data_IF_159380510838
#
_entry.id   IF_159380510838
#
_cell.length_a   1.000
_cell.length_b   1.000
_cell.length_c   1.000
_cell.angle_alpha   90.00
_cell.angle_beta   90.00
_cell.angle_gamma   90.00
#
_symmetry.space_group_name_H-M   'P 1'
#
loop_
_entity.id
_entity.type
_entity.pdbx_description
1 polymer ?
#
# COMPACT_ATOMS: atom_id res chain seq x y z
N UNK A 1 13.58 1.46 1.18
CA UNK A 1 13.37 1.18 2.87
C UNK A 1 12.88 -0.14 2.79
N UNK A 2 14.27 -0.48 3.92
CA UNK A 2 14.38 -2.02 4.10
C UNK A 2 14.72 -2.78 2.90
N UNK A 3 14.31 -4.06 2.63
CA UNK A 3 14.48 -4.84 1.70
C UNK A 3 13.26 -4.83 0.93
N UNK A 4 12.57 -4.43 0.55
CA UNK A 4 11.17 -4.24 -0.08
C UNK A 4 11.77 -3.52 -1.01
N UNK A 5 11.25 -3.89 -2.60
CA UNK A 5 11.60 -3.61 -3.84
C UNK A 5 10.21 -3.91 -4.82
N UNK A 6 10.01 -3.15 -5.79
CA UNK A 6 9.29 -3.11 -6.83
C UNK A 6 9.46 -2.75 -7.94
N UNK A 7 9.29 -4.07 -8.79
CA UNK A 7 9.49 -3.93 -10.41
C UNK A 7 8.05 -3.38 -11.20
N UNK A 8 8.08 -2.24 -11.71
CA UNK A 8 7.13 -1.36 -12.41
C UNK A 8 6.83 -2.02 -14.25
N UNK A 9 7.91 -2.67 -14.46
CA UNK A 9 8.39 -3.40 -15.53
C UNK A 9 7.39 -5.06 -15.42
N UNK A 10 8.51 -5.34 -14.59
CA UNK A 10 7.87 -6.65 -14.59
C UNK A 10 6.39 -6.85 -13.08
N UNK A 11 5.88 -5.70 -12.66
CA UNK A 11 4.76 -5.68 -11.81
C UNK A 11 4.88 -6.52 -11.00
N UNK A 12 6.71 -6.88 -10.13
CA UNK A 12 6.97 -7.96 -9.60
C UNK A 12 7.48 -6.72 -8.36
N UNK A 13 6.23 -7.58 -6.68
CA UNK A 13 6.97 -6.84 -5.62
C UNK A 13 7.44 -7.97 -4.66
N UNK A 14 8.99 -7.44 -3.84
CA UNK A 14 9.78 -8.86 -3.72
C UNK A 14 9.80 -8.17 -1.96
N UNK A 15 10.00 -8.54 -0.99
CA UNK A 15 10.85 -8.43 0.50
C UNK A 15 12.07 -9.57 0.38
N UNK A 16 12.95 -9.51 0.02
CA UNK A 16 14.09 -9.94 0.44
C UNK A 16 14.33 -10.97 -0.38
N UNK A 17 14.16 -12.30 -0.38
CA UNK A 17 14.04 -13.52 -1.16
C UNK A 17 12.57 -13.59 -1.41
N UNK A 18 11.95 -12.88 -1.28
CA UNK A 18 10.12 -13.64 -1.33
C UNK A 18 9.49 -12.42 -2.41
N UNK A 19 9.30 -13.55 -3.28
CA UNK A 19 7.72 -12.31 -3.98
C UNK A 19 6.57 -12.67 -3.75
N UNK A 20 6.05 -11.35 -3.35
CA UNK A 20 4.68 -11.52 -3.07
C UNK A 20 3.50 -11.22 -4.06
N UNK A 21 2.92 -11.41 -3.94
CA UNK A 21 1.62 -11.65 -4.81
C UNK A 21 0.88 -10.43 -4.61
N UNK A 22 0.51 -9.44 -5.41
CA UNK A 22 -0.64 -8.27 -5.23
C UNK A 22 -1.50 -8.28 -6.53
N UNK A 23 -2.55 -8.18 -6.16
CA UNK A 23 -3.71 -7.58 -7.03
C UNK A 23 -3.36 -6.09 -7.40
N UNK A 24 -3.69 -5.38 -8.73
CA UNK A 24 -3.35 -4.38 -9.04
C UNK A 24 -3.94 -3.28 -8.18
N UNK A 25 -4.90 -3.60 -7.54
CA UNK A 25 -4.98 -2.63 -6.32
C UNK A 25 -4.41 -2.53 -5.32
N UNK A 26 -3.16 -3.85 -5.29
CA UNK A 26 -3.03 -3.50 -3.92
C UNK A 26 -1.15 -3.28 -4.27
N UNK A 27 -1.42 -3.70 -5.58
CA UNK A 27 -0.18 -2.99 -6.16
C UNK A 27 -0.27 -1.24 -6.44
N UNK A 28 -1.30 -0.60 -6.66
CA UNK A 28 -1.13 0.74 -6.81
C UNK A 28 -1.24 1.58 -5.33
N UNK A 29 -1.68 0.65 -4.33
CA UNK A 29 -1.78 1.18 -3.49
C UNK A 29 -0.46 1.02 -2.29
N UNK A 30 0.27 0.09 -2.53
CA UNK A 30 2.24 0.24 -2.39
C UNK A 30 2.74 1.14 -3.04
N UNK A 31 2.72 1.38 -4.22
CA UNK A 31 3.19 2.24 -4.98
C UNK A 31 3.27 3.19 -4.67
N UNK A 32 2.09 4.11 -4.26
CA UNK A 32 1.44 4.92 -4.15
C UNK A 32 2.01 5.34 -2.25
N UNK A 33 1.97 4.37 -1.49
CA UNK A 33 2.87 4.41 -0.17
C UNK A 33 3.93 4.90 -0.73
N UNK A 34 5.00 4.10 -1.36
CA UNK A 34 6.40 3.83 -1.27
C UNK A 34 6.86 5.27 -1.93
N UNK A 35 6.08 5.84 -2.95
CA UNK A 35 6.59 7.07 -3.53
C UNK A 35 6.51 8.10 -2.62
N UNK A 36 5.23 7.69 -1.44
CA UNK A 36 5.33 9.39 -0.59
C UNK A 36 5.70 8.88 0.66
N UNK A 37 6.87 7.72 0.88
CA UNK A 37 7.17 7.43 1.80
C UNK A 37 8.12 8.62 2.82
N UNK A 38 7.94 8.03 4.19
CA UNK A 38 7.90 9.47 5.01
C UNK A 38 7.07 10.64 5.12
N UNK A 39 5.94 10.69 4.12
CA UNK A 39 5.28 11.93 4.49
C UNK A 39 3.51 11.18 4.83
N UNK A 40 3.35 11.83 5.76
CA UNK A 40 1.61 11.36 6.02
C UNK A 40 0.64 11.57 5.07
N UNK A 41 -0.40 10.55 4.89
CA UNK A 41 -0.94 10.74 3.72
C UNK A 41 -2.23 10.55 4.31
N UNK A 42 -2.99 11.29 4.09
CA UNK A 42 -5.06 11.59 4.57
C UNK A 42 -5.81 10.35 3.86
N UNK A 43 -6.46 9.39 4.39
CA UNK A 43 -7.38 8.70 3.93
C UNK A 43 -7.72 9.46 1.89
N UNK A 44 -8.11 10.57 2.20
CA UNK A 44 -8.63 11.20 0.97
C UNK A 44 -7.65 10.86 -0.13
N UNK A 45 -6.44 11.62 -0.20
CA UNK A 45 -5.44 11.63 -1.00
C UNK A 45 -5.17 10.02 -1.04
N UNK A 46 -5.43 8.92 -0.70
CA UNK A 46 -5.09 7.60 -0.84
C UNK A 46 -6.42 6.94 -1.71
N UNK A 47 -7.67 7.12 -1.25
CA UNK A 47 -8.99 7.26 -2.20
C UNK A 47 -8.71 7.96 -3.28
N UNK A 48 -8.65 9.07 -3.64
CA UNK A 48 -8.55 9.48 -4.89
C UNK A 48 -7.41 9.10 -5.58
N UNK A 49 -6.38 9.08 -5.29
CA UNK A 49 -5.42 8.37 -5.89
C UNK A 49 -5.24 7.10 -6.95
N UNK A 50 -5.74 5.94 -5.57
CA UNK A 50 -5.54 4.58 -6.28
C UNK A 50 -7.18 3.79 -6.57
N UNK A 51 -8.30 4.59 -6.17
CA UNK A 51 -9.56 4.80 -6.61
C UNK A 51 -9.96 5.89 -7.02
N UNK A 52 -10.10 6.35 -8.66
CA UNK A 52 -10.73 7.68 -9.22
C UNK A 52 -11.86 8.08 -8.32
N UNK A 53 -11.98 9.12 -8.60
CA UNK A 53 -13.29 10.28 -8.02
C UNK A 53 -14.70 9.68 -8.30
N UNK A 54 -14.39 8.66 -9.52
CA UNK A 54 -15.98 7.98 -9.29
C UNK A 54 -16.48 6.73 -8.53
N UNK A 55 -15.43 6.24 -7.26
CA UNK A 55 -15.23 5.60 -6.48
C UNK A 55 -16.41 6.01 -5.24
N UNK A 56 -17.85 5.46 -5.83
CA UNK A 56 -19.17 5.78 -4.46
C UNK A 56 -19.19 4.88 -3.35
N UNK A 57 -17.62 4.18 -3.17
CA UNK A 57 -17.81 3.14 -1.96
C UNK A 57 -17.36 3.69 -1.12
N UNK A 58 -17.50 2.89 0.05
CA UNK A 58 -17.06 3.39 1.45
C UNK A 58 -16.41 3.06 1.92
N UNK A 59 -15.39 4.73 2.53
CA UNK A 59 -14.00 4.40 3.00
C UNK A 59 -13.78 3.56 3.81
N UNK A 60 -14.27 2.66 4.50
CA UNK A 60 -14.02 1.33 4.87
C UNK A 60 -12.97 0.27 3.39
N UNK A 61 -13.20 0.52 2.37
CA UNK A 61 -12.28 -0.25 1.64
C UNK A 61 -11.00 0.40 1.82
N UNK A 62 -10.38 1.46 2.12
CA UNK A 62 -9.41 1.68 2.14
C UNK A 62 -8.77 0.91 3.23
N UNK A 63 -9.47 0.58 4.66
CA UNK A 63 -8.91 0.09 5.38
C UNK A 63 -8.95 -1.57 5.32
N UNK A 64 -9.71 -1.75 4.64
CA UNK A 64 -10.06 -3.64 3.75
C UNK A 64 -8.75 -3.59 3.02
N UNK A 65 -8.19 -2.83 2.20
CA UNK A 65 -7.03 -2.93 1.35
C UNK A 65 -5.63 -2.34 2.20
N UNK A 66 -5.36 -1.73 3.20
CA UNK A 66 -4.63 -1.64 4.33
C UNK A 66 -4.22 -2.75 4.90
N UNK A 67 -5.12 -3.78 5.34
CA UNK A 67 -5.45 -4.59 6.06
C UNK A 67 -4.91 -6.08 5.07
N UNK A 68 -5.42 -6.22 4.08
CA UNK A 68 -4.45 -7.02 3.19
C UNK A 68 -3.36 -6.97 2.67
N UNK A 69 -3.29 -5.75 2.20
CA UNK A 69 -1.60 -5.52 1.76
C UNK A 69 -0.58 -5.80 2.98
N UNK A 70 -0.88 -5.05 3.98
CA UNK A 70 -0.63 -5.40 5.96
C UNK A 70 -0.05 -7.03 5.71
N UNK A 71 -1.16 -8.30 5.58
CA UNK A 71 -1.16 -9.34 6.06
C UNK A 71 -0.26 -9.80 4.37
N UNK A 72 0.38 -9.74 3.56
CA UNK A 72 0.96 -9.55 2.51
C UNK A 72 2.83 -8.84 2.57
N UNK A 73 3.10 -7.86 2.81
CA UNK A 73 4.27 -7.00 3.54
C UNK A 73 4.52 -7.68 4.48
N UNK A 74 3.98 -7.35 5.30
CA UNK A 74 4.27 -7.12 7.15
C UNK A 74 4.71 -8.43 7.98
N UNK A 75 4.11 -9.53 6.86
CA UNK A 75 4.27 -10.29 7.73
C UNK A 75 5.99 -10.92 7.68
N UNK A 76 6.58 -10.41 7.23
CA UNK A 76 8.48 -10.22 7.88
C UNK A 76 9.00 -9.08 8.58
N UNK A 77 10.01 -9.35 9.44
CA UNK A 77 10.08 -8.20 10.06
C UNK A 77 11.22 -6.99 9.18
N UNK A 78 11.60 -5.86 9.16
CA UNK A 78 10.36 -5.03 10.44
C UNK A 78 9.03 -4.74 9.44
N UNK A 79 7.93 -4.49 10.27
CA UNK A 79 7.03 -3.78 9.33
C UNK A 79 7.31 -3.12 9.04
N UNK A 80 6.29 -2.26 7.69
CA UNK A 80 6.52 -0.88 6.75
C UNK A 80 5.60 -0.32 6.68
N UNK A 81 4.52 -0.82 6.98
CA UNK A 81 2.86 0.32 6.75
C UNK A 81 2.79 0.60 7.91
N UNK A 82 3.25 2.03 8.72
CA UNK A 82 2.96 2.82 9.99
C UNK A 82 1.57 3.20 9.74
N UNK A 83 0.75 3.42 10.50
CA UNK A 83 -0.53 4.31 10.91
C UNK A 83 -0.11 4.83 11.70
N UNK A 84 -0.97 6.34 11.73
CA UNK A 84 -0.69 7.50 12.07
C UNK A 84 -2.58 7.96 12.58
N UNK A 85 -2.29 7.31 14.15
CA UNK A 85 -4.19 8.14 14.39
C UNK A 85 -3.77 9.21 14.60
N UNK A 86 -5.10 9.90 14.31
CA UNK A 86 -6.28 10.99 13.38
C UNK A 86 -5.37 11.82 12.28
N UNK A 87 -4.17 11.31 11.71
CA UNK A 87 -4.00 11.98 10.06
C UNK A 87 -4.33 11.24 8.73
N UNK A 88 -4.05 9.20 9.25
CA UNK A 88 -3.93 8.36 8.07
C UNK A 88 -3.07 7.13 8.97
#
# INVERSE_FOLDING_TARGET
>A
LADLEMDDEAHEVRRGPHIIELTTTEYRLLRYLLINAGRVLTRSQILDHVWHYDFGGDASVLETYISYLRRKVDKFKPPLIQTVRGVG
#
